data_IF_246714809435
#
_entry.id   IF_246714809435
#
_cell.length_a   1.000
_cell.length_b   1.000
_cell.length_c   1.000
_cell.angle_alpha   90.00
_cell.angle_beta   90.00
_cell.angle_gamma   90.00
#
_symmetry.space_group_name_H-M   'P 1'
#
loop_
_entity.id
_entity.type
_entity.pdbx_description
1 polymer ?
#
# COMPACT_ATOMS: atom_id res chain seq x y z
N UNK A 1 -5.48 -0.98 -25.09
CA UNK A 1 -4.39 -1.81 -23.89
C UNK A 1 -5.19 -2.85 -23.21
N UNK A 2 -3.96 -3.95 -23.18
CA UNK A 2 -5.09 -5.04 -22.50
C UNK A 2 -4.75 -4.62 -20.69
N UNK A 3 -5.77 -4.87 -20.37
CA UNK A 3 -5.88 -4.60 -18.85
C UNK A 3 -5.37 -5.98 -17.60
N UNK A 4 -5.14 -5.47 -16.53
CA UNK A 4 -4.40 -6.44 -15.49
C UNK A 4 -5.63 -7.67 -16.07
N UNK A 5 -5.08 -9.16 -15.41
CA UNK A 5 -5.92 -10.05 -15.50
C UNK A 5 -5.74 -10.98 -14.03
N UNK A 6 -7.13 -11.74 -14.03
CA UNK A 6 -6.83 -12.42 -13.02
C UNK A 6 -6.98 -14.02 -13.23
N UNK A 7 -5.84 -15.10 -12.93
CA UNK A 7 -6.47 -16.07 -13.08
C UNK A 7 -6.53 -17.05 -11.51
N UNK A 8 -7.61 -17.77 -11.38
CA UNK A 8 -8.05 -18.52 -10.29
C UNK A 8 -7.95 -19.99 -10.52
N UNK A 9 -7.51 -20.22 -12.06
CA UNK A 9 -8.21 -21.96 -12.10
C UNK A 9 -7.14 -22.67 -10.76
N UNK A 10 -5.72 -22.16 -10.25
CA UNK A 10 -4.99 -23.18 -9.77
C UNK A 10 -5.58 -22.66 -8.29
N UNK A 11 -6.60 -22.04 -7.79
CA UNK A 11 -7.10 -21.93 -6.34
C UNK A 11 -8.25 -22.61 -6.16
N UNK A 12 -9.25 -22.21 -7.43
CA UNK A 12 -10.73 -22.71 -7.63
C UNK A 12 -10.51 -24.37 -7.48
N UNK A 13 -9.73 -25.18 -8.29
CA UNK A 13 -9.21 -26.25 -8.62
C UNK A 13 -9.28 -27.24 -6.54
N UNK A 14 -9.25 -26.58 -5.83
CA UNK A 14 -8.92 -26.92 -4.94
C UNK A 14 -10.53 -27.20 -3.87
N UNK A 15 -11.53 -26.30 -4.55
CA UNK A 15 -12.94 -26.46 -4.09
C UNK A 15 -13.49 -26.95 -4.96
N UNK A 16 -14.75 -27.53 -4.22
CA UNK A 16 -15.85 -28.12 -5.01
C UNK A 16 -16.34 -27.33 -6.41
N UNK A 17 -16.72 -28.22 -7.86
CA UNK A 17 -17.36 -27.76 -8.63
C UNK A 17 -18.42 -27.08 -8.47
N UNK A 18 -18.06 -25.29 -9.12
CA UNK A 18 -19.44 -24.49 -8.73
C UNK A 18 -18.77 -23.98 -7.38
N UNK A 19 -17.94 -23.92 -6.74
CA UNK A 19 -18.16 -23.43 -5.46
C UNK A 19 -17.76 -22.08 -5.41
N UNK A 20 -16.69 -21.52 -6.21
CA UNK A 20 -16.47 -19.81 -6.35
C UNK A 20 -17.72 -19.07 -7.26
N UNK A 21 -18.26 -20.11 -7.76
CA UNK A 21 -19.97 -19.38 -8.64
C UNK A 21 -20.85 -19.01 -8.01
N UNK A 22 -20.78 -20.10 -6.45
CA UNK A 22 -21.78 -19.94 -5.50
C UNK A 22 -21.91 -18.67 -4.89
N UNK A 23 -20.73 -18.35 -4.73
CA UNK A 23 -20.42 -16.71 -4.18
C UNK A 23 -21.28 -15.24 -4.89
N UNK A 24 -21.69 -15.67 -6.71
CA UNK A 24 -22.45 -14.50 -7.34
C UNK A 24 -23.12 -13.57 -6.68
N UNK A 25 -23.73 -14.54 -6.20
CA UNK A 25 -25.20 -13.86 -5.08
C UNK A 25 -24.72 -12.96 -4.05
N UNK A 26 -23.71 -13.26 -3.44
CA UNK A 26 -23.40 -12.45 -2.10
C UNK A 26 -22.66 -11.42 -2.63
N UNK A 27 -21.10 -11.60 -3.62
CA UNK A 27 -20.77 -10.75 -4.50
C UNK A 27 -21.62 -9.77 -5.11
N UNK A 28 -22.51 -9.86 -5.63
CA UNK A 28 -23.55 -8.99 -6.00
C UNK A 28 -24.14 -7.79 -5.12
N UNK A 29 -24.55 -8.91 -4.38
CA UNK A 29 -25.42 -8.03 -2.92
C UNK A 29 -24.05 -7.20 -2.57
N UNK A 30 -22.99 -7.09 -2.05
CA UNK A 30 -22.25 -6.43 -1.96
C UNK A 30 -22.02 -5.27 -2.39
N UNK A 31 -21.85 -5.50 -3.83
CA UNK A 31 -21.42 -4.58 -4.95
C UNK A 31 -22.55 -3.35 -4.77
N UNK A 32 -24.03 -4.16 -4.82
CA UNK A 32 -25.28 -3.00 -4.96
C UNK A 32 -24.94 -1.93 -3.37
N UNK A 33 -24.69 -3.18 -2.67
CA UNK A 33 -24.27 -2.45 -0.84
C UNK A 33 -23.82 -1.19 -0.72
N UNK A 34 -22.42 -1.90 -1.76
CA UNK A 34 -21.37 -0.42 -1.75
C UNK A 34 -22.23 0.73 -2.67
N UNK A 35 -22.97 0.60 -4.09
CA UNK A 35 -22.89 1.38 -4.68
C UNK A 35 -24.27 2.18 -4.03
N UNK A 36 -25.32 1.41 -3.52
CA UNK A 36 -26.50 2.15 -2.69
C UNK A 36 -26.08 2.99 -1.47
N UNK A 37 -24.71 2.82 -0.84
CA UNK A 37 -24.47 3.40 0.35
C UNK A 37 -24.91 2.65 1.77
N UNK A 38 -25.30 1.67 1.56
CA UNK A 38 -26.19 0.81 2.65
C UNK A 38 -25.23 -0.19 3.12
N UNK A 39 -24.23 -0.22 3.33
CA UNK A 39 -23.10 -1.18 3.31
C UNK A 39 -22.57 -0.52 4.72
N UNK A 40 -22.22 -1.34 5.92
CA UNK A 40 -21.20 -1.40 6.48
C UNK A 40 -20.34 0.01 7.05
N UNK A 41 -20.43 1.15 7.41
CA UNK A 41 -19.41 1.93 7.18
C UNK A 41 -19.07 2.80 5.87
N UNK A 42 -20.55 2.87 5.68
CA UNK A 42 -20.91 3.58 4.46
C UNK A 42 -20.67 5.37 4.44
N UNK A 43 -20.43 6.15 5.58
CA UNK A 43 -19.49 6.86 5.95
C UNK A 43 -18.59 7.11 5.32
N UNK A 44 -17.83 6.33 4.88
CA UNK A 44 -16.37 5.80 4.03
C UNK A 44 -16.42 5.46 2.54
N UNK A 45 -16.83 5.42 2.10
CA UNK A 45 -17.25 5.43 0.55
C UNK A 45 -16.94 6.23 -0.56
N UNK A 46 -16.09 7.66 0.20
CA UNK A 46 -15.27 8.79 -1.12
C UNK A 46 -14.59 8.03 -1.74
N UNK A 47 -13.88 6.64 -1.59
CA UNK A 47 -12.80 6.37 -2.71
C UNK A 47 -13.68 5.59 -3.64
N UNK A 48 -14.73 5.36 -3.81
CA UNK A 48 -15.33 4.21 -4.34
C UNK A 48 -15.31 4.90 -6.36
N UNK A 49 -15.54 5.93 -6.45
CA UNK A 49 -15.72 6.90 -7.31
C UNK A 49 -14.34 8.08 -7.65
N UNK A 50 -13.97 8.01 -6.49
CA UNK A 50 -12.92 8.71 -6.49
C UNK A 50 -11.98 8.76 -7.96
N UNK A 51 -11.49 8.01 -8.49
CA UNK A 51 -10.56 8.16 -9.53
C UNK A 51 -11.45 8.89 -10.68
N UNK A 52 -12.83 8.51 -10.83
CA UNK A 52 -13.53 9.17 -12.07
C UNK A 52 -13.98 10.29 -11.89
N UNK A 53 -14.02 10.53 -10.35
CA UNK A 53 -14.55 12.35 -9.93
C UNK A 53 -13.14 13.04 -9.72
N UNK A 54 -11.86 12.91 -9.99
CA UNK A 54 -10.32 13.33 -9.95
C UNK A 54 -10.68 14.23 -11.19
N UNK A 55 -11.23 15.44 -10.99
CA UNK A 55 -10.65 16.66 -11.99
C UNK A 55 -9.07 16.99 -13.04
N UNK A 56 -8.87 16.76 -14.03
CA UNK A 56 -7.32 17.17 -14.48
C UNK A 56 -6.95 18.46 -14.05
N UNK A 57 -7.82 19.84 -13.59
CA UNK A 57 -7.24 20.72 -12.70
C UNK A 57 -6.76 20.68 -11.39
N UNK A 58 -7.46 19.25 -10.92
CA UNK A 58 -7.14 19.17 -9.44
C UNK A 58 -5.70 18.22 -9.34
N UNK A 59 -5.39 17.52 -10.36
CA UNK A 59 -3.74 16.93 -10.47
C UNK A 59 -2.76 18.18 -10.97
N UNK A 60 -3.39 18.99 -11.98
CA UNK A 60 -2.08 19.89 -12.19
C UNK A 60 -2.27 21.17 -10.67
N UNK A 61 -3.00 21.30 -10.11
CA UNK A 61 -2.82 21.98 -8.79
C UNK A 61 -1.69 20.76 -8.18
N UNK A 62 -1.90 19.83 -8.25
CA UNK A 62 -0.96 18.91 -7.26
C UNK A 62 0.34 18.60 -8.07
N UNK A 63 0.38 18.75 -9.53
CA UNK A 63 1.79 19.01 -10.04
C UNK A 63 2.32 20.25 -10.25
N UNK A 64 1.62 21.32 -9.97
CA UNK A 64 2.42 22.60 -9.20
C UNK A 64 2.46 22.46 -8.22
N UNK A 65 2.39 22.37 -7.53
CA UNK A 65 3.14 21.87 -5.85
C UNK A 65 4.12 20.97 -5.72
N UNK A 66 3.67 20.21 -6.49
CA UNK A 66 4.94 18.85 -6.75
C UNK A 66 6.44 19.66 -7.05
N UNK A 67 6.11 20.47 -8.29
CA UNK A 67 7.18 20.98 -9.23
C UNK A 67 7.99 22.10 -8.54
N UNK A 68 7.18 23.13 -7.40
CA UNK A 68 7.62 23.95 -6.12
C UNK A 68 8.57 23.12 -5.66
N UNK A 69 7.67 21.85 -4.92
CA UNK A 69 9.21 21.10 -4.18
C UNK A 69 10.72 20.00 -4.77
N UNK A 70 10.08 19.61 -6.25
CA UNK A 70 11.08 19.62 -7.18
C UNK A 70 12.19 20.57 -7.23
N UNK A 71 11.60 21.61 -7.85
CA UNK A 71 12.81 22.78 -7.77
C UNK A 71 13.51 23.56 -6.75
N UNK A 72 13.16 23.34 -5.52
CA UNK A 72 13.79 23.88 -4.25
C UNK A 72 13.99 22.82 -3.06
N UNK A 73 14.36 21.48 -3.15
CA UNK A 73 14.74 20.27 -2.74
C UNK A 73 15.54 19.52 -3.21
N UNK A 74 16.45 18.76 -2.71
CA UNK A 74 17.20 17.71 -2.84
C UNK A 74 16.06 16.74 -2.36
N UNK A 75 15.43 17.10 -1.48
CA UNK A 75 14.93 16.12 -0.32
C UNK A 75 13.57 16.42 -0.44
N UNK A 76 12.89 15.34 -0.13
CA UNK A 76 11.32 15.65 0.28
C UNK A 76 11.63 14.69 1.51
N UNK A 77 11.04 15.05 2.45
CA UNK A 77 10.59 13.66 3.47
C UNK A 77 9.32 13.97 3.69
N UNK A 78 8.41 13.25 3.69
CA UNK A 78 7.07 12.63 3.75
C UNK A 78 6.64 12.03 5.04
N UNK A 79 6.32 13.36 6.05
CA UNK A 79 6.05 12.72 7.63
C UNK A 79 4.31 12.03 7.40
N UNK A 80 4.16 10.61 8.20
CA UNK A 80 2.99 9.77 7.77
C UNK A 80 3.12 8.25 8.47
N UNK A 81 1.82 7.86 8.74
CA UNK A 81 1.69 6.62 9.26
C UNK A 81 1.14 5.98 8.67
N UNK A 82 1.21 4.22 8.48
CA UNK A 82 0.20 3.90 7.75
C UNK A 82 -0.87 4.22 6.48
N UNK A 83 -1.62 4.25 5.63
CA UNK A 83 -2.33 5.00 5.00
C UNK A 83 -1.93 6.08 4.14
N UNK A 84 -1.05 6.68 5.35
CA UNK A 84 -0.55 8.13 4.94
C UNK A 84 0.88 8.15 4.11
N UNK A 85 1.32 6.84 4.12
CA UNK A 85 2.88 6.73 3.51
C UNK A 85 2.53 5.54 2.96
N UNK A 86 2.17 4.19 3.30
CA UNK A 86 2.63 3.02 2.63
C UNK A 86 2.13 2.76 0.58
N UNK A 87 0.77 3.42 0.38
CA UNK A 87 0.30 3.67 -0.79
C UNK A 87 1.81 4.67 -1.86
N UNK A 88 2.04 5.79 -1.13
CA UNK A 88 2.85 6.41 -1.81
C UNK A 88 4.24 5.75 -1.96
N UNK A 89 4.80 5.27 -0.84
CA UNK A 89 5.67 4.02 -0.88
C UNK A 89 6.06 3.12 -2.05
N UNK A 90 4.54 2.68 -1.63
CA UNK A 90 4.14 1.41 -2.88
C UNK A 90 4.39 2.03 -4.46
N UNK A 91 3.52 3.20 -4.67
CA UNK A 91 4.11 3.25 -6.52
C UNK A 91 5.63 3.30 -6.32
N UNK A 92 5.89 4.92 -5.78
CA UNK A 92 7.32 5.50 -5.75
C UNK A 92 8.49 4.34 -5.99
N UNK A 93 8.53 3.04 -4.88
CA UNK A 93 9.77 2.34 -5.21
C UNK A 93 9.05 1.10 -6.38
N UNK A 94 7.69 0.79 -6.46
CA UNK A 94 7.78 0.05 -7.53
C UNK A 94 8.25 0.81 -8.86
N UNK A 95 8.25 2.14 -9.33
CA UNK A 95 8.58 2.83 -10.35
C UNK A 95 10.23 3.11 -10.32
N UNK A 96 10.80 3.44 -8.94
CA UNK A 96 11.76 4.22 -8.85
C UNK A 96 12.89 3.23 -9.21
N UNK A 97 14.24 3.85 -9.34
CA UNK A 97 15.32 3.19 -9.58
C UNK A 97 16.04 2.36 -7.90
N UNK A 98 15.98 1.30 -8.46
CA UNK A 98 16.51 0.89 -6.81
C UNK A 98 17.27 1.28 -6.00
N UNK A 99 18.47 1.70 -6.83
CA UNK A 99 19.69 2.62 -6.45
C UNK A 99 19.79 4.39 -6.86
N UNK A 100 18.49 4.41 -6.73
CA UNK A 100 18.05 5.81 -6.84
C UNK A 100 18.73 6.91 -5.98
N UNK A 101 19.02 6.25 -4.70
CA UNK A 101 19.81 7.06 -3.23
C UNK A 101 21.54 6.87 -3.80
N UNK A 102 22.30 6.57 -4.80
CA UNK A 102 23.24 6.55 -4.94
C UNK A 102 23.30 7.16 -6.09
N UNK A 103 22.58 7.53 -7.19
CA UNK A 103 22.62 8.07 -8.58
C UNK A 103 22.92 9.72 -8.08
N UNK A 104 24.10 10.16 -8.42
CA UNK A 104 24.63 11.25 -8.56
C UNK A 104 23.77 12.08 -10.53
N UNK A 105 23.54 13.72 -10.27
CA UNK A 105 22.53 14.45 -10.65
C UNK A 105 20.70 13.68 -11.12
N UNK A 106 20.45 13.81 -9.73
CA UNK A 106 18.99 13.33 -9.63
C UNK A 106 17.82 14.57 -10.56
N UNK A 107 17.29 14.39 -11.41
CA UNK A 107 16.32 15.65 -11.84
C UNK A 107 14.86 15.32 -10.90
N UNK A 108 14.89 14.79 -9.63
CA UNK A 108 14.37 14.39 -9.23
C UNK A 108 14.37 14.45 -7.59
N UNK A 109 13.88 14.76 -6.79
CA UNK A 109 14.22 15.15 -5.10
C UNK A 109 13.98 13.27 -4.52
N UNK A 110 15.33 13.05 -3.76
CA UNK A 110 14.56 11.75 -2.78
C UNK A 110 13.73 12.02 -1.93
N UNK A 111 13.38 11.40 -2.06
CA UNK A 111 12.16 11.01 -1.33
C UNK A 111 12.07 9.82 0.00
N UNK A 112 12.23 10.40 1.25
CA UNK A 112 12.57 9.84 2.33
C UNK A 112 10.99 9.80 3.18
N UNK A 113 10.84 8.46 4.04
CA UNK A 113 9.57 8.45 4.52
C UNK A 113 10.01 8.28 6.07
N UNK A 114 8.76 9.33 6.68
CA UNK A 114 9.38 9.33 8.25
C UNK A 114 8.02 9.52 9.08
N UNK A 115 7.94 9.58 10.52
CA UNK A 115 6.70 9.57 11.47
C UNK A 115 5.56 8.28 11.48
N UNK A 116 6.42 7.53 10.10
CA UNK A 116 6.13 5.64 10.51
C UNK A 116 6.96 5.13 11.41
N UNK A 117 7.64 5.19 12.05
CA UNK A 117 7.89 5.00 13.57
C UNK A 117 8.74 6.05 14.24
N UNK A 118 8.82 5.72 15.56
CA UNK A 118 9.72 6.11 16.61
C UNK A 118 10.70 6.07 17.50
N UNK A 119 11.64 5.29 16.25
CA UNK A 119 12.85 4.75 16.37
C UNK A 119 13.80 6.26 15.95
N UNK A 120 14.30 6.03 17.73
CA UNK A 120 15.43 7.24 18.10
C UNK A 120 16.63 7.33 16.50
N UNK A 121 17.31 6.22 16.54
CA UNK A 121 18.18 6.03 15.53
C UNK A 121 17.91 6.37 14.38
N UNK A 122 16.99 5.67 13.86
CA UNK A 122 16.23 6.34 12.98
C UNK A 122 16.60 7.78 12.52
N UNK A 123 15.45 8.40 13.42
CA UNK A 123 15.66 10.03 13.80
C UNK A 123 16.69 10.80 13.82
N UNK A 124 17.57 10.83 14.38
CA UNK A 124 18.61 11.15 14.68
C UNK A 124 19.46 11.05 13.37
N UNK A 125 19.64 9.46 12.93
CA UNK A 125 20.65 9.70 11.53
C UNK A 125 19.49 10.44 10.41
N UNK A 126 18.75 10.28 10.27
CA UNK A 126 17.88 11.40 9.24
C UNK A 126 18.17 12.79 9.34
N UNK A 127 17.53 13.24 10.53
CA UNK A 127 17.83 14.70 10.98
C UNK A 127 19.34 15.10 10.86
N UNK A 128 20.30 14.09 10.84
CA UNK A 128 21.40 14.10 10.65
C UNK A 128 22.11 14.33 9.51
N UNK A 129 21.91 13.44 8.64
CA UNK A 129 21.75 13.76 6.96
C UNK A 129 20.91 14.50 6.42
N UNK A 130 20.39 15.30 6.95
CA UNK A 130 19.20 16.35 6.56
C UNK A 130 20.14 17.80 7.14
N UNK A 131 21.31 17.74 7.88
CA UNK A 131 21.67 19.00 8.03
C UNK A 131 22.32 19.43 7.07
N UNK A 132 22.74 19.10 5.55
CA UNK A 132 23.66 19.61 4.43
C UNK A 132 22.50 19.57 3.29
N UNK A 133 21.31 19.64 3.55
CA UNK A 133 20.77 19.00 2.49
C UNK A 133 19.65 20.29 2.30
N UNK A 134 18.93 20.76 0.77
CA UNK A 134 17.96 21.72 0.94
C UNK A 134 16.85 20.51 1.02
N UNK A 135 16.16 20.67 2.17
CA UNK A 135 14.90 19.53 2.06
C UNK A 135 13.65 20.58 2.31
N UNK A 136 12.36 19.58 2.01
CA UNK A 136 11.05 19.57 1.88
C UNK A 136 10.31 18.85 2.91
N UNK A 137 8.94 18.99 3.65
CA UNK A 137 8.48 18.56 4.39
C UNK A 137 7.10 17.78 3.63
N UNK A 138 6.39 16.99 3.20
CA UNK A 138 4.88 17.01 3.06
C UNK A 138 4.62 16.41 4.40
N UNK A 139 3.81 16.85 5.16
CA UNK A 139 3.08 16.50 6.53
C UNK A 139 1.65 15.83 6.24
N UNK A 140 1.63 14.63 6.15
CA UNK A 140 0.45 13.95 6.19
C UNK A 140 -0.08 14.01 7.40
N UNK A 141 -1.21 14.26 7.68
CA UNK A 141 -2.23 13.91 9.02
C UNK A 141 -3.57 14.14 9.14
N UNK A 142 -4.60 13.46 9.08
CA UNK A 142 -5.93 14.23 9.00
C UNK A 142 -5.68 15.09 10.39
N UNK A 143 -5.72 14.61 11.49
CA UNK A 143 -6.08 15.32 12.64
C UNK A 143 -4.70 15.72 13.34
N UNK A 144 -3.36 15.89 13.12
CA UNK A 144 -2.13 16.39 13.67
C UNK A 144 -1.88 15.70 14.77
N UNK A 145 -2.29 14.85 15.57
CA UNK A 145 -2.25 14.45 16.59
C UNK A 145 -1.32 13.06 16.54
N UNK A 146 -1.48 12.70 15.27
CA UNK A 146 -0.87 10.99 15.56
C UNK A 146 0.33 11.25 15.93
N UNK A 147 0.92 10.09 17.07
CA UNK A 147 2.05 10.63 18.17
C UNK A 147 3.27 10.56 16.97
N UNK A 148 3.58 9.29 16.50
CA UNK A 148 4.49 9.37 15.42
C UNK A 148 4.42 10.36 14.60
N UNK A 149 3.89 10.20 13.92
CA UNK A 149 3.51 11.73 12.77
C UNK A 149 3.94 13.26 13.47
N UNK A 150 3.25 13.49 14.07
CA UNK A 150 3.46 14.49 15.26
C UNK A 150 4.81 15.03 15.67
N UNK A 151 5.23 13.92 16.22
CA UNK A 151 6.42 14.11 16.89
C UNK A 151 7.35 13.93 15.82
N UNK A 152 7.45 13.28 14.95
CA UNK A 152 8.29 13.91 13.63
C UNK A 152 7.99 15.08 12.60
N UNK A 153 7.09 15.72 12.62
CA UNK A 153 6.69 16.85 11.60
C UNK A 153 7.34 18.06 12.55
N UNK A 154 7.32 17.59 14.46
CA UNK A 154 8.36 18.87 14.70
C UNK A 154 9.54 19.12 14.90
N UNK A 155 10.23 17.89 14.91
CA UNK A 155 11.66 17.87 14.30
C UNK A 155 11.56 18.89 13.45
N UNK A 156 11.23 17.90 11.91
CA UNK A 156 11.71 18.53 10.81
C UNK A 156 11.22 19.91 10.34
N UNK A 157 10.01 19.98 11.26
CA UNK A 157 10.04 21.66 10.67
C UNK A 157 10.67 22.58 11.57
N UNK A 158 11.05 22.00 12.89
CA UNK A 158 12.10 22.94 13.72
C UNK A 158 13.71 23.01 12.49
N UNK A 159 14.14 21.92 12.46
CA UNK A 159 15.20 21.94 11.82
C UNK A 159 15.04 22.59 10.00
N UNK A 160 14.28 22.53 9.26
CA UNK A 160 13.72 22.84 8.35
C UNK A 160 13.71 24.56 8.11
N UNK A 161 13.28 25.19 9.23
CA UNK A 161 13.45 26.75 9.21
C UNK A 161 14.15 26.96 9.88
N UNK A 162 15.22 26.23 10.62
CA UNK A 162 16.59 26.63 11.55
C UNK A 162 17.56 27.24 10.11
N UNK A 163 17.44 25.59 8.92
CA UNK A 163 18.14 26.27 8.22
C UNK A 163 17.98 26.77 6.83
N UNK A 164 16.65 27.49 6.54
CA UNK A 164 16.43 28.13 5.73
C UNK A 164 15.73 29.69 5.83
N UNK A 165 15.42 29.64 6.97
CA UNK A 165 13.98 30.98 7.71
C UNK A 165 12.86 30.36 7.58
N UNK A 166 11.90 31.04 8.38
CA UNK A 166 10.54 30.80 8.40
C UNK A 166 9.77 30.73 6.85
N UNK A 167 10.07 32.15 6.07
CA UNK A 167 9.47 32.34 5.00
C UNK A 167 9.85 30.98 3.55
N UNK A 168 11.17 31.00 4.12
CA UNK A 168 11.79 30.20 2.46
C UNK A 168 11.01 28.34 3.24
N UNK A 169 11.28 28.39 4.68
CA UNK A 169 10.20 26.84 4.83
C UNK A 169 9.22 27.03 4.87
N UNK A 170 8.34 27.56 4.79
CA UNK A 170 6.62 28.17 4.04
C UNK A 170 6.65 27.43 3.33
N UNK A 171 7.63 27.83 1.69
CA UNK A 171 7.49 27.27 0.39
C UNK A 171 7.98 25.79 0.06
N UNK A 172 8.35 25.16 1.60
CA UNK A 172 8.62 23.73 1.41
C UNK A 172 8.17 22.67 1.84
N UNK A 173 7.66 23.36 2.80
CA UNK A 173 6.26 22.68 3.90
C UNK A 173 5.00 22.67 3.44
N UNK A 174 4.45 21.21 3.37
CA UNK A 174 3.10 21.13 2.41
C UNK A 174 2.43 20.49 3.35
N UNK A 175 1.29 20.78 3.93
CA UNK A 175 0.13 19.90 5.30
C UNK A 175 -0.80 19.48 4.18
N UNK A 176 -0.62 18.02 4.08
CA UNK A 176 -1.78 17.08 3.69
C UNK A 176 -2.75 16.58 4.83
N UNK A 177 -4.12 17.16 5.20
CA UNK A 177 -4.78 17.13 6.69
C UNK A 177 -6.57 17.42 6.35
N UNK A 178 -7.01 17.44 7.40
CA UNK A 178 -8.73 17.76 7.69
C UNK A 178 -8.89 19.02 6.93
N UNK A 179 -9.91 19.59 6.13
CA UNK A 179 -10.37 20.46 5.70
C UNK A 179 -10.57 21.61 6.35
N UNK A 180 -11.01 21.44 8.03
CA UNK A 180 -11.28 22.54 9.22
C UNK A 180 -10.99 22.50 10.35
N UNK A 181 -10.44 21.06 10.57
CA UNK A 181 -10.17 20.96 12.21
C UNK A 181 -8.73 19.79 12.41
N UNK A 182 -8.11 20.17 13.61
CA UNK A 182 -6.97 19.13 13.98
C UNK A 182 -5.88 20.25 14.19
N UNK A 183 -5.01 19.98 14.87
CA UNK A 183 -3.90 20.28 14.48
C UNK A 183 -2.86 20.58 13.60
N UNK A 184 -2.89 19.86 12.88
CA UNK A 184 -2.07 20.01 11.16
C UNK A 184 -3.17 21.19 10.58
N UNK A 185 -4.13 20.91 10.70
CA UNK A 185 -4.77 22.36 9.92
C UNK A 185 -4.50 23.55 9.86
N UNK A 186 -4.80 23.80 11.89
CA UNK A 186 -4.27 25.03 12.60
C UNK A 186 -3.06 25.20 12.52
N UNK A 187 -2.56 24.25 12.07
CA UNK A 187 -0.70 24.89 11.90
C UNK A 187 -0.54 25.48 10.41
N UNK A 188 -1.21 24.41 9.54
CA UNK A 188 -1.05 25.38 8.24
C UNK A 188 -1.46 26.51 8.08
N UNK A 189 -2.84 27.00 8.78
CA UNK A 189 -3.51 28.17 8.35
C UNK A 189 -2.79 29.52 8.85
N UNK A 190 -1.86 28.95 10.53
CA UNK A 190 -1.49 29.88 10.94
C UNK A 190 -0.16 29.78 10.64
N UNK A 191 0.33 29.27 9.96
CA UNK A 191 2.22 29.64 9.27
C UNK A 191 2.25 29.70 7.97
N UNK A 192 1.13 29.52 7.40
CA UNK A 192 0.67 29.52 6.16
C UNK A 192 0.87 28.93 4.72
N UNK A 193 1.43 27.39 5.15
CA UNK A 193 1.71 26.47 4.34
C UNK A 193 0.46 26.19 3.24
N UNK A 194 0.96 25.70 2.10
CA UNK A 194 0.33 25.11 1.20
C UNK A 194 -0.14 23.64 1.79
N UNK A 195 -2.05 23.88 1.32
CA UNK A 195 -2.55 22.40 2.04
C UNK A 195 -3.17 21.74 0.62
N UNK A 196 -3.51 21.03 1.06
CA UNK A 196 -4.64 19.76 0.38
C UNK A 196 -5.17 18.99 1.45
N UNK A 197 -6.48 19.11 1.03
CA UNK A 197 -7.65 18.45 1.98
C UNK A 197 -7.46 16.71 1.64
N UNK A 198 -7.68 15.90 2.88
CA UNK A 198 -7.76 14.69 3.32
C UNK A 198 -9.20 14.68 3.20
N UNK A 199 -10.30 14.07 2.01
CA UNK A 199 -11.10 13.79 1.88
C UNK A 199 -11.69 13.14 3.75
N UNK A 200 -13.15 13.62 4.16
CA UNK A 200 -13.53 13.56 5.56
C UNK A 200 -13.99 11.65 5.37
N UNK A 201 -14.92 11.05 3.91
CA UNK A 201 -15.24 10.18 3.91
C UNK A 201 -14.02 9.27 3.42
N UNK A 202 -13.10 9.22 3.18
CA UNK A 202 -12.21 8.43 2.57
C UNK A 202 -11.21 7.97 3.48
N UNK A 203 -10.93 6.35 3.96
CA UNK A 203 -10.28 6.18 5.29
C UNK A 203 -8.58 5.82 4.54
N UNK A 204 -7.55 6.24 5.53
CA UNK A 204 -6.07 5.73 5.78
C UNK A 204 -6.14 4.90 4.05
N UNK A 205 -6.25 3.72 4.61
CA UNK A 205 -6.05 2.45 3.85
C UNK A 205 -6.40 3.10 2.14
N UNK A 206 -7.25 3.32 1.84
CA UNK A 206 -8.06 3.75 0.47
C UNK A 206 -7.29 5.27 0.24
N UNK A 207 -7.27 5.94 0.37
CA UNK A 207 -6.51 7.07 -0.10
C UNK A 207 -5.55 7.55 -0.64
N UNK A 208 -4.48 6.17 -1.55
CA UNK A 208 -4.06 6.43 -2.30
C UNK A 208 -3.92 7.68 -3.48
N UNK A 209 -5.21 7.46 -3.84
CA UNK A 209 -5.63 8.08 -5.11
C UNK A 209 -5.97 9.89 -4.66
N UNK A 210 -5.64 10.00 -3.22
CA UNK A 210 -6.21 11.07 -3.26
C UNK A 210 -4.83 12.36 -3.09
N UNK A 211 -4.87 13.39 -2.52
CA UNK A 211 -3.48 13.67 -2.25
C UNK A 211 -2.36 13.20 -1.42
N UNK A 212 -2.92 12.31 -0.57
CA UNK A 212 -2.38 11.05 0.42
C UNK A 212 -0.90 10.82 -0.55
N UNK A 213 -1.59 10.05 -1.41
CA UNK A 213 -0.63 9.31 -2.41
C UNK A 213 0.05 10.27 -3.16
N UNK A 214 -1.07 11.20 -4.18
CA UNK A 214 -0.97 11.58 -5.42
C UNK A 214 0.27 12.58 -5.21
N UNK A 215 0.47 13.33 -4.34
CA UNK A 215 1.68 14.55 -3.95
C UNK A 215 2.82 14.02 -3.79
N UNK A 216 3.15 13.04 -3.19
CA UNK A 216 4.53 12.11 -3.23
C UNK A 216 4.92 11.88 -4.27
N UNK A 217 3.92 11.27 -4.74
CA UNK A 217 4.63 10.06 -6.29
C UNK A 217 4.72 11.24 -7.26
N UNK A 218 4.30 12.39 -7.27
CA UNK A 218 4.24 13.81 -8.01
C UNK A 218 5.97 14.02 -7.69
N UNK A 219 6.39 14.52 -6.60
CA UNK A 219 7.10 15.00 -5.75
C UNK A 219 8.73 13.88 -6.22
N UNK A 220 8.11 12.37 -6.59
CA UNK A 220 9.35 11.33 -6.67
C UNK A 220 9.01 11.69 -8.15
N UNK A 221 8.63 12.51 -9.18
CA UNK A 221 8.79 12.62 -10.49
C UNK A 221 7.34 11.52 -11.48
N UNK A 222 6.68 11.04 -10.98
CA UNK A 222 5.92 9.97 -11.48
C UNK A 222 5.04 10.41 -12.48
N UNK A 223 4.22 10.17 -13.13
CA UNK A 223 2.90 10.89 -13.71
C UNK A 223 1.45 10.44 -13.09
N UNK A 224 1.21 11.42 -12.62
CA UNK A 224 -0.40 10.95 -11.75
C UNK A 224 -1.24 10.73 -12.14
N UNK A 225 -1.44 11.37 -13.69
CA UNK A 225 -2.37 11.26 -14.56
C UNK A 225 -2.33 9.84 -14.99
N UNK A 226 -1.73 9.49 -15.57
CA UNK A 226 -1.20 7.75 -16.03
C UNK A 226 -1.80 7.06 -14.77
N UNK A 227 -1.58 7.44 -13.72
CA UNK A 227 -1.73 6.30 -12.34
C UNK A 227 -3.34 6.58 -12.21
N UNK A 228 -4.09 7.58 -12.41
CA UNK A 228 -5.89 8.00 -11.98
C UNK A 228 -6.39 7.38 -13.43
N UNK A 229 -5.68 7.57 -14.65
CA UNK A 229 -6.48 6.64 -15.77
C UNK A 229 -6.62 5.59 -15.51
N UNK A 230 -5.56 4.98 -15.52
CA UNK A 230 -5.19 3.09 -14.88
C UNK A 230 -6.33 3.05 -13.73
N UNK A 231 -6.44 3.81 -12.88
CA UNK A 231 -7.03 3.87 -11.84
C UNK A 231 -9.17 3.86 -12.48
N UNK A 232 -9.14 4.87 -13.63
CA UNK A 232 -10.32 5.55 -13.87
C UNK A 232 -10.80 3.68 -14.78
N UNK A 233 -10.02 3.40 -15.51
CA UNK A 233 -10.03 2.31 -16.28
C UNK A 233 -10.58 0.99 -15.73
N UNK A 234 -9.98 0.78 -14.60
CA UNK A 234 -10.39 -0.36 -13.51
C UNK A 234 -11.83 -0.44 -12.27
N UNK A 235 -11.87 0.78 -12.34
CA UNK A 235 -13.18 1.46 -11.63
C UNK A 235 -14.56 1.28 -12.65
N UNK A 236 -14.39 1.26 -14.02
CA UNK A 236 -15.35 0.56 -15.39
C UNK A 236 -15.18 -0.74 -15.43
N UNK A 237 -14.43 -1.21 -15.16
CA UNK A 237 -13.82 -2.76 -15.33
C UNK A 237 -14.02 -3.80 -14.62
N UNK A 238 -14.61 -2.98 -13.43
CA UNK A 238 -15.01 -3.69 -11.92
C UNK A 238 -16.51 -3.07 -11.36
N UNK A 239 -17.13 -2.54 -11.84
CA UNK A 239 -18.42 -2.21 -11.66
C UNK A 239 -19.69 -3.02 -11.39
N UNK A 240 -20.77 -2.48 -10.79
CA UNK A 240 -21.20 -3.60 -10.36
C UNK A 240 -22.31 -4.03 -11.76
N UNK A 241 -22.51 -3.14 -12.84
CA UNK A 241 -23.13 -4.31 -13.85
C UNK A 241 -22.42 -5.30 -14.80
N UNK A 242 -21.06 -5.10 -14.69
CA UNK A 242 -19.83 -5.86 -15.20
C UNK A 242 -20.55 -7.74 -14.84
N UNK A 243 -20.08 -8.48 -15.75
CA UNK A 243 -20.88 -9.89 -15.48
C UNK A 243 -19.45 -10.18 -14.55
N UNK A 244 -20.39 -11.13 -13.66
CA UNK A 244 -19.40 -11.51 -13.02
C UNK A 244 -18.28 -12.52 -13.48
N UNK A 245 -18.02 -13.07 -14.24
CA UNK A 245 -16.82 -13.61 -15.34
C UNK A 245 -16.11 -12.87 -15.76
N UNK A 246 -16.60 -11.62 -16.07
CA UNK A 246 -15.26 -10.18 -16.59
C UNK A 246 -15.15 -9.76 -15.57
N UNK A 247 -15.56 -9.48 -14.44
CA UNK A 247 -15.62 -8.46 -13.41
C UNK A 247 -14.59 -9.54 -12.52
N UNK A 248 -13.18 -9.19 -12.52
CA UNK A 248 -11.90 -9.86 -11.54
C UNK A 248 -11.73 -9.13 -10.34
N UNK A 249 -12.39 -8.50 -9.87
CA UNK A 249 -12.53 -8.29 -8.28
C UNK A 249 -13.51 -9.08 -7.74
N UNK A 250 -14.66 -8.96 -8.31
CA UNK A 250 -15.40 -9.87 -8.06
C UNK A 250 -15.33 -11.59 -8.02
N UNK A 251 -14.67 -11.92 -8.78
CA UNK A 251 -14.13 -13.16 -8.90
C UNK A 251 -12.97 -13.42 -7.41
N UNK A 252 -11.93 -12.16 -7.58
CA UNK A 252 -11.26 -12.00 -6.33
C UNK A 252 -11.38 -12.09 -4.86
N UNK A 253 -12.78 -11.64 -4.70
CA UNK A 253 -13.09 -11.49 -3.55
C UNK A 253 -14.21 -13.08 -3.43
N UNK A 254 -14.60 -13.20 -4.54
CA UNK A 254 -15.48 -14.49 -4.48
C UNK A 254 -14.74 -16.02 -4.00
N UNK A 255 -13.10 -16.30 -4.56
CA UNK A 255 -12.51 -16.93 -3.89
C UNK A 255 -11.26 -17.03 -2.89
N UNK A 256 -11.63 -15.81 -2.94
CA UNK A 256 -10.84 -15.58 -1.19
C UNK A 256 -11.75 -16.25 -0.29
N UNK A 257 -13.33 -15.79 -0.45
CA UNK A 257 -14.39 -16.10 0.50
C UNK A 257 -14.37 -17.43 0.27
N UNK A 258 -14.43 -18.32 -0.70
CA UNK A 258 -14.63 -19.70 -0.40
C UNK A 258 -13.39 -20.69 -0.12
N UNK A 259 -12.31 -20.09 0.01
CA UNK A 259 -10.91 -20.56 0.00
C UNK A 259 -10.61 -20.66 1.79
N UNK A 260 -11.59 -19.81 2.29
CA UNK A 260 -11.00 -19.23 3.93
C UNK A 260 -13.00 -19.98 4.19
N UNK A 261 -14.04 -19.68 3.63
CA UNK A 261 -15.40 -20.51 4.92
C UNK A 261 -15.14 -22.05 4.25
N UNK A 262 -14.79 -22.49 2.86
CA UNK A 262 -14.96 -23.83 2.17
C UNK A 262 -13.66 -24.53 2.64
N UNK A 263 -12.52 -24.09 1.58
CA UNK A 263 -11.43 -24.53 1.78
C UNK A 263 -10.54 -24.38 2.82
N UNK A 264 -10.58 -24.08 4.49
CA UNK A 264 -10.52 -24.07 5.48
C UNK A 264 -8.93 -22.95 5.29
N UNK A 265 -8.94 -22.06 4.21
CA UNK A 265 -7.69 -21.34 4.15
C UNK A 265 -7.72 -20.29 5.25
N UNK A 266 -6.66 -19.94 6.26
CA UNK A 266 -6.64 -18.53 6.57
C UNK A 266 -5.34 -17.46 7.02
N UNK A 267 -4.41 -17.78 5.67
CA UNK A 267 -3.60 -17.18 5.73
C UNK A 267 -3.37 -17.01 4.04
N UNK A 268 -3.61 -15.74 3.37
CA UNK A 268 -2.89 -14.94 2.28
C UNK A 268 -1.49 -14.78 1.94
N UNK A 269 -0.65 -15.38 1.22
CA UNK A 269 0.77 -14.79 0.53
C UNK A 269 0.35 -14.22 -0.50
N UNK A 270 0.63 -12.77 -0.10
CA UNK A 270 1.42 -12.06 -0.99
C UNK A 270 2.37 -12.56 -2.14
N UNK A 271 2.39 -12.77 -3.18
CA UNK A 271 4.14 -13.28 -3.59
C UNK A 271 4.41 -12.48 -4.99
N UNK A 272 5.53 -11.66 -4.72
CA UNK A 272 6.27 -11.07 -6.01
C UNK A 272 7.21 -11.93 -6.59
N UNK A 273 7.64 -11.66 -7.92
CA UNK A 273 8.73 -12.00 -8.35
C UNK A 273 9.63 -10.95 -8.83
N UNK A 274 9.08 -9.24 -8.22
CA UNK A 274 10.01 -8.28 -8.83
C UNK A 274 10.27 -7.20 -7.55
N UNK A 275 11.30 -7.48 -6.76
CA UNK A 275 11.83 -6.77 -5.64
C UNK A 275 10.84 -5.39 -5.69
N UNK A 276 10.74 -4.55 -6.36
CA UNK A 276 10.01 -3.47 -6.57
C UNK A 276 8.69 -3.22 -5.91
N UNK A 277 7.84 -4.43 -6.05
CA UNK A 277 6.52 -4.60 -5.73
C UNK A 277 6.43 -4.70 -4.29
N UNK A 278 7.98 -5.14 -3.18
CA UNK A 278 7.58 -5.26 -1.70
C UNK A 278 6.46 -4.12 -1.23
N UNK A 279 6.70 -3.08 -1.33
CA UNK A 279 6.16 -1.79 -0.78
C UNK A 279 4.34 -1.93 -0.92
N UNK A 280 4.50 -2.86 -2.73
CA UNK A 280 2.88 -2.78 -2.74
C UNK A 280 2.17 -3.97 -2.44
N UNK A 281 2.92 -4.70 -1.18
CA UNK A 281 2.61 -6.12 -0.49
C UNK A 281 2.89 -5.30 0.91
N UNK A 282 3.31 -4.64 1.36
CA UNK A 282 2.97 -3.92 2.38
C UNK A 282 1.36 -3.10 2.80
N UNK A 283 1.43 -1.92 1.77
CA UNK A 283 0.12 -1.31 1.49
C UNK A 283 -0.82 -2.23 0.82
N UNK A 284 -1.16 -3.10 0.60
CA UNK A 284 -1.93 -4.78 0.87
C UNK A 284 -2.35 -5.60 2.22
N UNK A 285 -1.25 -5.99 2.89
CA UNK A 285 -1.58 -6.18 3.62
C UNK A 285 -1.96 -5.34 4.66
N UNK A 286 -1.94 -3.44 5.10
CA UNK A 286 -2.75 -2.56 5.41
C UNK A 286 -3.90 -3.06 5.03
N UNK A 287 -4.91 -2.91 3.63
CA UNK A 287 -5.84 -2.60 3.04
C UNK A 287 -6.59 -3.77 3.53
N UNK A 288 -6.42 -5.02 3.60
CA UNK A 288 -6.58 -5.95 3.62
C UNK A 288 -6.93 -6.46 5.03
N UNK A 289 -5.64 -6.18 6.16
CA UNK A 289 -5.60 -6.90 7.40
C UNK A 289 -6.52 -5.76 8.45
N UNK A 290 -6.74 -4.26 8.12
CA UNK A 290 -7.17 -3.53 8.75
C UNK A 290 -8.83 -3.46 8.29
N UNK A 291 -8.87 -4.18 6.90
CA UNK A 291 -10.57 -4.02 6.74
C UNK A 291 -11.11 -5.63 7.22
N UNK A 292 -10.64 -6.72 7.15
CA UNK A 292 -11.07 -8.16 6.98
C UNK A 292 -10.97 -8.71 8.58
N UNK A 293 -9.98 -8.58 9.32
CA UNK A 293 -8.99 -8.86 10.29
C UNK A 293 -10.37 -8.51 12.04
N UNK A 294 -11.73 -8.49 11.53
CA UNK A 294 -12.70 -8.35 13.03
C UNK A 294 -13.42 -9.46 13.11
N UNK A 295 -13.81 -9.31 14.62
CA UNK A 295 -14.91 -10.30 15.13
C UNK A 295 -14.34 -11.71 15.31
N UNK A 296 -13.30 -11.43 15.55
CA UNK A 296 -12.57 -12.62 15.33
C UNK A 296 -12.78 -13.67 13.85
N UNK A 297 -12.69 -13.02 12.57
CA UNK A 297 -12.72 -13.43 11.50
C UNK A 297 -11.81 -12.95 10.37
N UNK A 298 -11.53 -13.07 9.21
CA UNK A 298 -10.72 -12.86 8.39
C UNK A 298 -9.11 -13.31 7.61
N UNK A 299 -8.90 -13.43 7.09
CA UNK A 299 -7.55 -13.92 6.09
C UNK A 299 -6.68 -13.25 6.98
N UNK A 300 -5.44 -14.12 7.37
CA UNK A 300 -4.12 -12.98 7.82
C UNK A 300 -3.52 -12.73 6.12
N UNK A 301 -3.48 -11.34 6.22
CA UNK A 301 -2.31 -11.15 5.05
C UNK A 301 -1.22 -11.16 5.49
N UNK A 302 -0.30 -12.18 4.37
CA UNK A 302 1.57 -11.78 4.97
C UNK A 302 2.08 -11.68 3.26
N UNK A 303 3.56 -11.41 3.26
CA UNK A 303 3.49 -11.70 1.94
C UNK A 303 5.16 -12.20 1.89
N UNK A 304 5.86 -12.47 0.37
CA UNK A 304 6.89 -13.20 0.62
C UNK A 304 7.39 -12.44 -0.84
N UNK A 305 8.36 -12.38 -0.74
CA UNK A 305 9.57 -11.18 -2.01
C UNK A 305 9.90 -13.01 -2.95
N UNK A 306 9.13 -13.59 -3.91
CA UNK A 306 10.36 -14.38 -4.30
C UNK A 306 11.38 -13.97 -5.34
N UNK A 307 12.83 -14.81 -5.75
CA UNK A 307 12.81 -16.15 -4.96
C UNK A 307 13.83 -15.91 -3.94
N UNK A 308 13.69 -14.78 -3.11
CA UNK A 308 14.72 -14.39 -1.83
C UNK A 308 13.75 -15.83 -0.87
N UNK A 309 12.78 -15.40 -0.58
CA UNK A 309 12.09 -15.83 0.35
C UNK A 309 11.62 -17.29 -0.33
N UNK A 310 11.86 -18.09 -0.56
CA UNK A 310 11.82 -19.18 -1.40
C UNK A 310 13.19 -20.03 -0.68
N UNK A 311 14.57 -19.64 -0.40
CA UNK A 311 15.24 -19.95 0.46
C UNK A 311 15.00 -19.53 2.13
N UNK A 312 13.92 -19.14 2.61
CA UNK A 312 13.53 -18.93 3.48
C UNK A 312 11.79 -19.56 4.10
N UNK A 313 10.95 -19.40 3.67
CA UNK A 313 9.28 -19.39 3.68
C UNK A 313 9.19 -20.55 2.64
N UNK A 314 10.21 -20.90 1.75
CA UNK A 314 9.38 -22.10 0.94
C UNK A 314 9.56 -23.12 1.13
N UNK A 315 10.28 -23.82 2.09
CA UNK A 315 9.75 -24.93 2.98
C UNK A 315 8.81 -25.38 3.49
N UNK A 316 8.43 -24.24 4.39
CA UNK A 316 7.07 -24.18 4.89
C UNK A 316 5.65 -24.02 3.86
N UNK A 317 6.06 -23.51 3.29
CA UNK A 317 4.91 -23.33 1.71
C UNK A 317 4.75 -24.43 1.21
N UNK A 318 5.74 -24.98 1.03
CA UNK A 318 6.20 -26.63 0.25
C UNK A 318 5.46 -27.61 1.28
N UNK A 319 5.55 -27.78 2.58
CA UNK A 319 5.34 -28.84 3.11
C UNK A 319 5.23 -28.18 4.76
N UNK A 320 4.76 -27.31 5.12
CA UNK A 320 4.40 -27.04 5.96
C UNK A 320 2.59 -27.26 6.14
N UNK A 321 1.93 -26.69 7.27
CA UNK A 321 0.57 -26.98 7.43
C UNK A 321 -0.35 -26.22 6.00
N UNK A 322 -1.55 -26.70 5.49
CA UNK A 322 -2.32 -26.68 4.69
C UNK A 322 -3.56 -25.88 4.76
N UNK A 323 -2.71 -24.60 5.62
CA UNK A 323 -4.16 -23.28 6.19
C UNK A 323 -3.77 -22.21 5.18
N UNK A 324 -2.68 -22.06 4.36
CA UNK A 324 -2.70 -21.17 3.35
C UNK A 324 -2.90 -20.59 2.04
N UNK A 325 -2.99 -19.98 0.98
CA UNK A 325 -3.11 -19.98 -0.17
C UNK A 325 -2.45 -19.09 -0.81
N UNK A 326 -1.67 -18.92 -1.91
CA UNK A 326 -0.76 -17.68 -2.53
C UNK A 326 -1.74 -16.54 -3.57
N UNK A 327 -1.22 -15.58 -3.62
CA UNK A 327 -1.65 -14.44 -4.97
C UNK A 327 -0.33 -13.68 -5.10
N UNK A 328 -0.32 -14.24 -6.77
CA UNK A 328 1.22 -13.89 -7.13
C UNK A 328 0.91 -12.94 -8.34
N UNK A 329 1.68 -11.82 -7.80
CA UNK A 329 1.87 -10.21 -8.35
C UNK A 329 2.68 -10.75 -9.86
N UNK A 330 2.35 -11.37 -11.14
CA UNK A 330 3.34 -11.68 -12.56
C UNK A 330 3.67 -10.74 -13.41
N UNK A 331 4.53 -9.79 -13.49
CA UNK A 331 4.79 -8.86 -14.40
C UNK A 331 5.23 -9.13 -16.10
N UNK A 332 4.38 -9.01 -16.60
CA UNK A 332 4.64 -10.11 -18.31
C UNK A 332 6.03 -9.40 -18.81
N UNK A 333 6.01 -8.26 -18.69
CA UNK A 333 7.22 -7.52 -19.27
C UNK A 333 8.29 -6.83 -18.28
N UNK A 334 9.42 -6.60 -18.41
CA UNK A 334 10.20 -5.90 -17.80
C UNK A 334 10.47 -4.75 -18.57
N UNK A 335 10.40 -3.58 -17.47
CA UNK A 335 11.13 -2.42 -18.30
C UNK A 335 12.64 -2.21 -18.82
N UNK A 336 13.29 -3.37 -18.46
CA UNK A 336 14.76 -3.40 -18.59
C UNK A 336 15.00 -4.66 -19.01
N UNK A 337 16.36 -4.72 -19.99
CA UNK A 337 16.76 -6.13 -20.61
C UNK A 337 18.33 -6.38 -20.22
N UNK A 338 18.34 -8.16 -19.65
CA UNK A 338 19.68 -7.96 -19.72
C UNK A 338 19.76 -9.46 -19.78
N UNK A 339 20.90 -9.98 -20.63
CA UNK A 339 21.03 -11.34 -20.83
C UNK A 339 22.04 -11.77 -19.99
N UNK A 340 22.12 -13.00 -19.82
CA UNK A 340 23.05 -14.15 -19.24
C UNK A 340 24.42 -13.94 -20.32
N UNK A 341 25.41 -13.91 -19.62
CA UNK A 341 26.92 -13.71 -20.19
C UNK A 341 27.07 -15.34 -20.32
N UNK A 342 28.19 -15.75 -21.31
CA UNK A 342 28.70 -17.02 -21.25
C UNK A 342 30.26 -16.70 -20.21
N UNK A 343 30.19 -17.87 -19.61
CA UNK A 343 32.02 -18.05 -19.04
C UNK A 343 32.41 -19.40 -19.84
N UNK A 344 33.82 -18.54 -20.10
CA UNK A 344 34.71 -19.90 -20.50
C UNK A 344 34.87 -20.86 -19.86
N UNK A 345 35.13 -20.89 -18.36
CA UNK A 345 35.18 -21.99 -17.71
C UNK A 345 34.16 -22.66 -17.01
N UNK A 346 32.77 -22.18 -17.24
CA UNK A 346 31.42 -22.97 -17.11
C UNK A 346 31.23 -23.54 -15.24
N UNK A 347 32.12 -23.16 -14.19
CA UNK A 347 32.37 -23.82 -13.34
C UNK A 347 30.86 -23.79 -12.41
N UNK A 348 29.98 -22.84 -12.83
CA UNK A 348 29.13 -22.85 -12.00
C UNK A 348 27.85 -23.56 -12.70
N UNK A 349 28.20 -24.57 -13.89
CA UNK A 349 27.16 -25.06 -14.82
C UNK A 349 26.09 -24.17 -15.10
N UNK A 350 26.35 -23.16 -15.52
CA UNK A 350 24.98 -22.27 -16.12
C UNK A 350 25.32 -21.59 -17.38
N UNK A 351 26.40 -21.63 -18.28
CA UNK A 351 26.23 -21.83 -19.76
C UNK A 351 25.14 -22.01 -20.53
N UNK A 352 24.13 -23.28 -20.12
CA UNK A 352 22.84 -23.74 -20.51
C UNK A 352 22.11 -22.27 -20.61
N UNK A 353 22.14 -20.97 -20.22
CA UNK A 353 21.27 -20.03 -19.64
C UNK A 353 22.15 -19.21 -20.95
N UNK A 354 23.18 -19.29 -20.87
CA UNK A 354 23.88 -18.03 -22.02
C UNK A 354 22.61 -17.39 -23.42
N UNK A 355 23.19 -16.51 -23.40
CA UNK A 355 22.44 -15.45 -24.09
C UNK A 355 20.33 -15.42 -23.51
N UNK A 356 20.07 -16.06 -22.80
CA UNK A 356 18.71 -16.00 -22.26
C UNK A 356 18.97 -14.67 -21.38
N UNK A 357 17.68 -13.89 -21.69
CA UNK A 357 16.90 -13.13 -20.50
C UNK A 357 16.47 -13.44 -19.14
N UNK A 358 17.31 -12.71 -18.09
CA UNK A 358 17.43 -12.76 -16.52
C UNK A 358 15.89 -12.87 -16.84
N UNK A 359 14.99 -12.08 -16.88
CA UNK A 359 13.79 -12.24 -17.18
C UNK A 359 13.10 -13.68 -17.37
N UNK A 360 13.30 -14.22 -18.55
CA UNK A 360 13.02 -16.01 -18.81
C UNK A 360 13.36 -16.70 -17.42
N UNK A 361 14.38 -16.41 -17.21
CA UNK A 361 15.06 -17.52 -15.91
C UNK A 361 14.07 -17.20 -14.90
N UNK A 362 13.86 -15.96 -14.60
CA UNK A 362 13.10 -15.46 -13.46
C UNK A 362 11.40 -15.58 -13.71
N UNK A 363 10.79 -16.07 -14.53
CA UNK A 363 9.71 -16.60 -14.81
C UNK A 363 9.14 -18.20 -15.26
N UNK A 364 10.20 -18.52 -15.50
CA UNK A 364 10.88 -20.10 -14.99
C UNK A 364 10.76 -20.51 -13.74
N UNK A 365 11.29 -20.04 -12.95
CA UNK A 365 11.33 -19.51 -11.43
C UNK A 365 9.57 -19.64 -10.78
N UNK A 366 8.84 -18.76 -11.35
CA UNK A 366 7.63 -18.22 -11.10
C UNK A 366 6.76 -19.92 -11.41
N UNK A 367 7.15 -19.96 -12.61
CA UNK A 367 6.20 -21.47 -12.87
C UNK A 367 6.60 -22.60 -12.36
N UNK A 368 7.65 -22.91 -12.04
CA UNK A 368 8.25 -24.01 -11.50
C UNK A 368 7.71 -23.78 -10.08
N UNK A 369 8.00 -22.66 -9.30
CA UNK A 369 6.93 -22.95 -8.07
C UNK A 369 6.10 -22.92 -7.72
N UNK A 370 5.07 -22.13 -8.98
CA UNK A 370 3.72 -22.11 -8.81
C UNK A 370 3.21 -24.09 -9.20
N UNK A 371 4.23 -24.80 -9.51
CA UNK A 371 3.79 -26.13 -10.41
C UNK A 371 4.01 -26.92 -9.11
N UNK A 372 4.91 -27.01 -8.27
CA UNK A 372 5.28 -26.93 -7.02
C UNK A 372 4.28 -27.10 -5.97
N UNK A 373 4.32 -25.95 -5.58
CA UNK A 373 2.87 -25.29 -4.57
C UNK A 373 1.58 -25.76 -4.31
N UNK A 374 1.28 -25.67 -6.16
CA UNK A 374 -0.28 -26.46 -6.09
C UNK A 374 -0.01 -28.03 -6.16
N UNK A 375 0.60 -29.16 -6.72
CA UNK A 375 0.99 -30.33 -6.32
C UNK A 375 1.31 -30.74 -4.81
N UNK A 376 2.14 -29.40 -4.39
CA UNK A 376 2.10 -29.25 -2.87
C UNK A 376 0.35 -29.35 -1.83
N UNK A 377 -0.61 -28.87 -2.51
CA UNK A 377 -1.49 -28.64 -1.75
C UNK A 377 -1.82 -27.18 -1.40
N UNK A 378 -0.81 -26.22 -2.14
CA UNK A 378 -1.25 -24.32 -1.52
C UNK A 378 -2.41 -24.32 -2.55
N UNK A 379 -3.36 -23.41 -2.90
CA UNK A 379 -4.10 -22.72 -3.60
C UNK A 379 -3.26 -21.59 -4.59
N UNK A 380 -3.19 -21.33 -5.68
CA UNK A 380 -2.65 -19.84 -6.37
C UNK A 380 -3.54 -19.45 -7.22
N UNK A 381 -3.57 -18.45 -7.08
CA UNK A 381 -4.46 -17.26 -7.49
C UNK A 381 -2.72 -16.36 -8.48
N UNK A 382 -3.50 -16.16 -9.78
CA UNK A 382 -2.76 -15.34 -10.45
C UNK A 382 -3.24 -14.02 -11.04
N UNK A 383 -2.56 -12.53 -10.51
CA UNK A 383 -2.83 -11.40 -11.32
C UNK A 383 -1.78 -11.26 -11.97
N UNK A 384 -1.71 -11.10 -13.43
CA UNK A 384 -0.85 -10.76 -14.57
C UNK A 384 -1.66 -9.24 -14.86
N UNK A 385 0.01 -8.77 -14.56
CA UNK A 385 0.26 -6.85 -15.03
C UNK A 385 0.94 -7.11 -15.91
N UNK A 386 0.69 -6.68 -16.96
CA UNK A 386 1.58 -6.44 -18.88
C UNK A 386 2.75 -5.99 -18.51
N UNK A 387 2.91 -4.38 -17.74
CA UNK A 387 4.10 -3.99 -17.60
C UNK A 387 3.56 -3.75 -16.17
N UNK A 388 5.22 -3.13 -15.48
CA UNK A 388 5.47 -2.47 -14.34
C UNK A 388 5.36 -0.56 -14.71
N UNK A 389 4.20 -0.12 -14.71
CA UNK A 389 4.02 1.69 -15.20
C UNK A 389 3.32 2.31 -13.89
N UNK A 390 2.95 3.26 -14.29
CA UNK A 390 1.86 4.35 -13.63
C UNK A 390 0.57 3.84 -13.90
N UNK A 391 0.06 3.58 -15.31
CA UNK A 391 -1.10 3.21 -15.64
C UNK A 391 -1.41 1.54 -14.84
N UNK A 392 -0.55 0.89 -14.77
CA UNK A 392 -0.75 -0.47 -14.61
C UNK A 392 -0.87 -0.93 -12.79
N UNK A 393 -0.02 0.33 -12.45
CA UNK A 393 0.12 0.49 -10.59
C UNK A 393 -1.67 1.11 -10.16
N UNK A 394 -1.82 1.81 -10.84
CA UNK A 394 -3.56 2.87 -10.89
C UNK A 394 -4.62 1.62 -10.98
N UNK A 395 -4.24 0.57 -12.16
CA UNK A 395 -5.22 -0.57 -12.23
C UNK A 395 -5.34 -1.44 -11.07
N UNK A 396 -4.38 -1.99 -10.82
CA UNK A 396 -3.84 -2.73 -9.67
C UNK A 396 -3.94 -2.02 -7.78
N UNK A 397 -4.02 -0.99 -7.41
CA UNK A 397 -4.61 -0.16 -6.44
C UNK A 397 -6.15 -0.38 -6.26
N UNK A 398 -6.57 0.15 -7.40
CA UNK A 398 -8.29 0.02 -7.35
C UNK A 398 -8.89 -1.13 -7.70
N UNK A 399 -7.95 -2.15 -8.47
CA UNK A 399 -8.57 -3.69 -8.35
C UNK A 399 -8.24 -4.12 -6.69
N UNK A 400 -7.57 -3.81 -5.91
CA UNK A 400 -7.76 -4.37 -4.55
C UNK A 400 -8.41 -3.49 -3.77
N UNK A 401 -8.45 -2.12 -3.72
CA UNK A 401 -9.56 -1.15 -2.84
C UNK A 401 -11.42 -1.68 -3.43
N UNK A 402 -11.77 -2.17 -4.52
CA UNK A 402 -12.54 -2.28 -4.86
C UNK A 402 -13.30 -3.94 -4.43
N UNK A 403 -12.15 -4.91 -4.52
CA UNK A 403 -12.01 -6.42 -4.14
C UNK A 403 -12.06 -6.28 -2.79
N UNK A 404 -10.93 -5.62 -1.79
CA UNK A 404 -11.12 -5.36 -0.32
C UNK A 404 -12.91 -4.96 -0.16
N UNK A 405 -13.47 -4.17 -0.77
CA UNK A 405 -14.35 -3.83 0.18
C UNK A 405 -15.70 -4.96 -0.40
N UNK A 406 -15.50 -5.21 -1.70
CA UNK A 406 -16.38 -6.41 -1.55
C UNK A 406 -16.26 -8.16 -1.12
N UNK A 407 -15.35 -8.23 -1.00
CA UNK A 407 -14.51 -9.26 -0.12
C UNK A 407 -14.71 -8.99 1.72
N UNK A 408 -14.56 -8.03 2.22
CA UNK A 408 -15.22 -7.76 3.19
C UNK A 408 -16.35 -7.72 3.47
N UNK A 409 -17.35 -7.57 2.79
CA UNK A 409 -18.99 -7.22 3.06
C UNK A 409 -19.69 -8.40 3.02
N UNK A 410 -19.04 -9.39 1.77
CA UNK A 410 -19.13 -11.05 1.77
C UNK A 410 -18.60 -11.55 3.45
N UNK A 411 -17.58 -11.28 3.60
CA UNK A 411 -17.33 -12.29 4.79
C UNK A 411 -18.10 -11.46 6.41
N UNK A 412 -19.25 -10.33 6.01
CA UNK A 412 -19.75 -9.96 6.81
C UNK A 412 -19.04 -9.12 7.98
N UNK A 413 -18.18 -8.30 7.73
CA UNK A 413 -17.19 -7.57 8.89
C UNK A 413 -17.99 -5.89 7.83
N UNK A 414 -17.13 -5.12 9.02
CA UNK A 414 -17.50 -3.49 8.38
C UNK A 414 -15.72 -3.38 8.02
N UNK A 415 -15.35 -3.27 6.32
CA UNK A 415 -14.19 -3.33 6.23
C UNK A 415 -13.12 -1.97 6.24
N UNK A 416 -13.96 -1.18 6.95
CA UNK A 416 -13.87 0.66 6.52
C UNK A 416 -13.44 1.32 8.13
N UNK A 417 -13.95 0.79 9.31
CA UNK A 417 -13.51 0.60 10.29
C UNK A 417 -12.15 0.14 10.67
N UNK A 418 -11.41 0.69 12.14
CA UNK A 418 -10.43 -0.47 12.51
C UNK A 418 -11.13 -0.18 14.01
N UNK A 419 -11.34 -0.65 14.94
CA UNK A 419 -11.38 -0.58 16.55
C UNK A 419 -10.52 -1.34 17.03
N UNK A 420 -9.87 -2.24 16.66
CA UNK A 420 -8.43 -2.35 17.00
C UNK A 420 -7.62 -1.95 17.30
N UNK A 421 -7.30 -1.20 16.85
CA UNK A 421 -5.82 0.07 17.36
C UNK A 421 -6.43 0.68 18.25
N UNK A 422 -7.23 0.80 18.98
CA UNK A 422 -7.81 2.08 19.68
C UNK A 422 -6.79 1.72 21.30
N UNK A 423 -7.16 0.06 21.41
CA UNK A 423 -6.67 0.23 22.84
C UNK A 423 -5.21 0.19 22.98
N UNK A 424 -4.23 -0.45 22.09
CA UNK A 424 -2.55 0.25 22.22
C UNK A 424 -2.32 1.53 22.18
N UNK A 425 -3.12 2.27 21.63
CA UNK A 425 -3.18 3.97 21.98
C UNK A 425 -3.72 4.29 23.16
N UNK A 426 -4.56 3.97 23.43
CA UNK A 426 -5.19 4.45 25.19
C UNK A 426 -3.64 4.03 26.07
N UNK A 427 -3.49 3.08 26.34
CA UNK A 427 -2.51 2.57 26.74
C UNK A 427 -1.01 3.04 26.81
N UNK A 428 -0.41 3.76 25.73
CA UNK A 428 0.38 4.39 25.55
C UNK A 428 0.22 5.70 25.72
N UNK A 429 -0.53 6.29 25.88
CA UNK A 429 -1.22 7.52 26.18
C UNK A 429 -1.28 7.38 27.44
N UNK A 430 -1.43 6.49 28.72
CA UNK A 430 -1.63 6.34 29.45
C UNK A 430 -0.19 6.15 30.39
N UNK A 431 0.68 5.44 29.67
CA UNK A 431 2.16 4.91 29.96
C UNK A 431 3.22 6.38 29.76
N UNK A 432 2.61 6.97 29.39
CA UNK A 432 3.04 8.39 28.99
C UNK A 432 2.89 9.91 29.56
N UNK A 433 1.79 9.60 30.37
CA UNK A 433 0.88 10.43 31.02
C UNK A 433 0.44 11.60 30.28
N UNK A 434 0.06 11.64 29.47
CA UNK A 434 -0.47 12.27 28.79
C UNK A 434 -2.14 12.63 29.77
N UNK A 435 -2.08 14.41 29.31
CA UNK A 435 -3.07 14.82 30.34
C UNK A 435 -4.58 14.39 29.83
N UNK A 436 -5.74 14.28 31.13
CA UNK A 436 -7.00 13.54 30.34
C UNK A 436 -6.70 11.82 30.36
N UNK A 437 -5.42 11.31 31.09
CA UNK A 437 -5.71 9.82 31.06
C UNK A 437 -5.19 9.58 32.40
N UNK A 438 -4.85 10.36 33.38
CA UNK A 438 -4.48 10.18 34.68
C UNK A 438 -5.46 8.67 34.94
N UNK A 439 -6.55 8.70 35.24
CA UNK A 439 -7.22 7.42 35.85
C UNK A 439 -6.53 6.22 34.87
N UNK A 440 -6.35 6.90 33.81
CA UNK A 440 -5.73 5.30 33.22
C UNK A 440 -4.78 4.85 33.55
N UNK A 441 -3.81 5.93 33.82
CA UNK A 441 -2.11 5.74 33.81
C UNK A 441 -2.20 5.35 35.27
N UNK A 442 -2.78 5.77 36.37
CA UNK A 442 -2.97 5.00 37.76
C UNK A 442 -3.05 3.96 37.59
N UNK A 443 -4.13 2.90 37.16
CA UNK A 443 -4.58 2.09 36.59
C UNK A 443 -3.57 0.71 35.75
N UNK A 444 -3.28 1.30 34.78
CA UNK A 444 -2.22 0.01 34.48
C UNK A 444 -0.52 0.39 35.01
N UNK A 445 -0.10 1.43 35.66
CA UNK A 445 1.12 1.80 36.84
C UNK A 445 0.66 0.38 37.94
N UNK A 446 -0.46 0.69 38.25
CA UNK A 446 -0.73 -0.16 39.42
C UNK A 446 -0.59 -1.96 39.02
N UNK A 447 -1.07 -2.06 38.01
CA UNK A 447 -1.36 -3.56 37.18
C UNK A 447 0.05 -4.00 37.07
N UNK A 448 0.86 -2.89 36.16
CA UNK A 448 2.34 -3.35 35.75
C UNK A 448 3.36 -3.66 37.26
N UNK A 449 2.78 -2.75 38.71
CA UNK A 449 3.45 -2.97 39.46
C UNK A 449 2.83 -5.09 40.37
N UNK A 450 2.00 -5.17 39.98
CA UNK A 450 2.05 -6.75 40.53
C UNK A 450 2.19 -7.81 39.53
N UNK A 451 2.79 -7.46 38.15
CA UNK A 451 3.48 -8.42 37.44
C UNK A 451 4.44 -8.28 37.40
N UNK A 452 5.09 -7.23 38.27
CA UNK A 452 6.89 -7.18 38.15
C UNK A 452 7.15 -8.16 39.46
#
# INVERSE_FOLDING_TARGET
MKNISLDITKAACFLGEGAVKAYEPKVKEAQEMLEAGTCPGNDFLGWLHLPTSISEAFLDEIQACADVLRANCEVVVVAGIGGSYLGARAVIEALGNSFAWLVQDKKNPTILFAGNNIGEDYLSEMTTYLKDKKFGVINISKSGTTTETALTFRLLKKQCEAQRGKEEAKKVIVAVTDAKKGAARTCADKEGYTSFIIPDNVGGRFSVLTPVGLLPIACAGFDIKQLVAGAQEMEKACGKDVAFEQNIAAQYAAVRNALYNEGGKKIEIMVNYQPKLHFMSEWWKQLYGESEGKDKKGIFPASCDFTTDLHSMGQWIQDGERTIFETVISVEEPNQQLLFPEDEENLDGLNFLAGKRVDEVNKMAELGTRLAHVDGGVPNIRICMPKLNEYYLGQLIYFFEIGCGISGNVLGVNPFNQPGVEAYKKNMFALLDKPGYEADSKAIKERLAKEA
#
